data_IF_088401058892
#
_entry.id   IF_088401058892
#
_cell.length_a   1.000
_cell.length_b   1.000
_cell.length_c   1.000
_cell.angle_alpha   90.00
_cell.angle_beta   90.00
_cell.angle_gamma   90.00
#
_symmetry.space_group_name_H-M   'P 1'
#
loop_
_entity.id
_entity.type
_entity.pdbx_description
1 polymer ?
#
# COMPACT_ATOMS: atom_id res chain seq x y z
N UNK A 1 38.50 -9.43 51.69
CA UNK A 1 39.54 -10.42 51.29
C UNK A 1 38.72 -11.33 50.99
N UNK A 2 38.99 -11.90 48.94
CA UNK A 2 40.30 -12.46 48.59
C UNK A 2 39.89 -13.87 49.49
N UNK A 3 39.59 -15.21 49.20
CA UNK A 3 40.14 -15.91 47.79
C UNK A 3 39.37 -17.24 47.45
N UNK A 4 39.10 -17.98 46.25
CA UNK A 4 38.92 -18.27 45.10
C UNK A 4 38.36 -19.15 44.59
N UNK A 5 38.36 -19.27 42.96
CA UNK A 5 37.39 -19.85 42.65
C UNK A 5 38.42 -21.15 41.30
N UNK A 6 37.31 -21.99 41.66
CA UNK A 6 37.70 -22.76 40.08
C UNK A 6 37.56 -24.40 40.36
N UNK A 7 36.34 -24.84 39.19
CA UNK A 7 36.45 -26.54 39.04
C UNK A 7 35.03 -26.59 37.90
N UNK A 8 35.28 -26.53 36.80
CA UNK A 8 34.85 -26.93 35.63
C UNK A 8 34.12 -28.28 35.36
N UNK A 9 32.97 -28.52 34.86
CA UNK A 9 31.70 -29.43 34.59
C UNK A 9 31.43 -29.76 33.34
N UNK A 10 31.18 -30.98 32.71
CA UNK A 10 31.05 -30.68 31.20
C UNK A 10 29.78 -30.60 30.76
N UNK A 11 29.06 -30.27 29.76
CA UNK A 11 27.89 -29.95 28.90
C UNK A 11 27.38 -32.19 29.08
N UNK A 12 26.34 -31.95 29.61
CA UNK A 12 25.20 -33.08 29.05
C UNK A 12 25.33 -33.45 27.58
N UNK A 13 25.57 -34.24 27.15
CA UNK A 13 25.03 -34.49 25.79
C UNK A 13 23.73 -35.16 25.84
N UNK A 14 22.94 -35.22 24.80
CA UNK A 14 21.51 -35.92 24.25
C UNK A 14 22.64 -37.41 23.83
N UNK A 15 21.59 -38.45 23.93
CA UNK A 15 22.24 -39.54 23.40
C UNK A 15 21.49 -39.97 22.41
N UNK A 16 21.89 -40.61 21.29
CA UNK A 16 21.11 -39.99 19.65
C UNK A 16 20.85 -41.75 20.05
N UNK A 17 19.60 -42.09 19.28
CA UNK A 17 19.01 -43.36 18.78
C UNK A 17 19.22 -44.91 19.30
N UNK A 18 18.68 -45.82 19.84
CA UNK A 18 18.79 -47.10 19.53
C UNK A 18 17.39 -48.08 18.85
N UNK A 19 17.63 -48.76 17.54
CA UNK A 19 16.72 -49.12 16.78
C UNK A 19 16.89 -50.54 17.62
N UNK A 20 15.99 -51.30 18.23
CA UNK A 20 15.60 -52.81 18.36
C UNK A 20 13.94 -53.06 17.90
N UNK A 21 13.28 -53.88 16.70
CA UNK A 21 13.61 -55.03 16.64
C UNK A 21 13.00 -55.81 17.71
N UNK A 22 11.58 -56.64 16.93
CA UNK A 22 10.65 -57.83 16.50
C UNK A 22 10.48 -58.58 17.66
N UNK A 23 9.33 -58.55 17.38
CA UNK A 23 8.14 -60.32 17.98
C UNK A 23 7.49 -59.80 19.14
N UNK A 24 6.12 -60.51 19.37
CA UNK A 24 5.63 -61.68 17.98
C UNK A 24 4.01 -61.58 19.35
N UNK A 25 2.96 -61.66 17.89
CA UNK A 25 2.01 -61.86 17.88
C UNK A 25 0.74 -61.29 17.33
N UNK A 26 0.48 -61.93 16.04
CA UNK A 26 -0.70 -62.58 15.34
C UNK A 26 -2.07 -62.27 15.85
N UNK A 27 -3.14 -62.16 15.74
CA UNK A 27 -3.31 -63.09 13.82
C UNK A 27 -4.32 -62.18 12.96
N UNK A 28 -4.31 -62.75 12.38
CA UNK A 28 -5.69 -62.68 10.56
C UNK A 28 -6.01 -61.45 10.25
N UNK A 29 -6.44 -61.46 8.73
CA UNK A 29 -5.74 -61.49 7.88
C UNK A 29 -7.00 -60.59 6.96
N UNK A 30 -6.87 -60.35 5.55
CA UNK A 30 -5.86 -61.35 4.53
C UNK A 30 -5.73 -60.51 3.17
N UNK A 31 -4.37 -60.66 2.82
CA UNK A 31 -3.91 -60.16 1.48
C UNK A 31 -4.91 -59.56 0.32
N UNK A 32 -4.27 -59.13 -0.55
CA UNK A 32 -2.63 -58.80 -0.68
C UNK A 32 -2.74 -57.70 -1.80
N UNK A 33 -1.47 -56.81 -2.03
CA UNK A 33 -0.45 -56.85 -2.64
C UNK A 33 -0.68 -57.07 -4.54
N UNK A 34 -0.08 -56.33 -5.47
CA UNK A 34 1.31 -55.89 -5.28
C UNK A 34 0.87 -54.67 -6.77
N UNK A 35 1.77 -53.81 -7.00
CA UNK A 35 3.09 -53.53 -6.86
C UNK A 35 3.50 -52.33 -7.21
N UNK A 36 5.27 -52.00 -6.41
CA UNK A 36 5.91 -49.98 -7.34
C UNK A 36 6.47 -50.84 -8.33
N UNK A 37 6.55 -50.26 -9.83
CA UNK A 37 7.04 -48.93 -10.28
C UNK A 37 7.29 -49.52 -11.46
N UNK A 38 7.05 -48.85 -12.39
CA UNK A 38 8.29 -48.40 -13.45
C UNK A 38 7.80 -47.47 -14.47
N UNK A 39 8.89 -46.50 -14.23
CA UNK A 39 9.03 -45.17 -15.29
C UNK A 39 8.67 -46.09 -16.69
N UNK A 40 8.26 -45.70 -17.71
CA UNK A 40 8.61 -45.05 -19.00
C UNK A 40 7.88 -44.19 -19.81
N UNK A 41 8.84 -43.55 -20.45
CA UNK A 41 8.40 -42.59 -21.70
C UNK A 41 7.28 -43.19 -23.30
N UNK A 42 6.54 -42.69 -23.11
CA UNK A 42 5.57 -42.65 -24.75
C UNK A 42 4.70 -41.16 -24.64
N UNK A 43 4.40 -40.49 -25.61
CA UNK A 43 4.86 -40.52 -26.91
C UNK A 43 4.05 -40.25 -27.82
N UNK A 44 2.94 -39.54 -27.80
CA UNK A 44 2.54 -39.16 -29.58
C UNK A 44 1.60 -37.87 -28.91
N UNK A 45 1.50 -36.93 -29.38
CA UNK A 45 1.96 -36.28 -30.52
C UNK A 45 0.40 -36.72 -31.40
N UNK A 46 -0.90 -35.49 -31.18
CA UNK A 46 -1.83 -34.98 -31.73
C UNK A 46 -1.75 -33.65 -33.10
N UNK A 47 -2.06 -33.59 -33.67
CA UNK A 47 -1.49 -32.44 -34.70
C UNK A 47 -2.34 -31.40 -35.05
N UNK A 48 -1.72 -29.87 -34.47
CA UNK A 48 -2.37 -28.98 -35.19
C UNK A 48 -2.67 -28.88 -36.45
N UNK A 49 -3.68 -28.74 -37.63
CA UNK A 49 -3.60 -28.24 -38.82
C UNK A 49 -3.04 -26.99 -39.15
N UNK A 50 -2.73 -27.37 -40.27
CA UNK A 50 -2.03 -26.45 -40.99
C UNK A 50 -2.78 -26.16 -42.63
N UNK A 51 -2.72 -24.45 -42.71
CA UNK A 51 -3.38 -23.66 -43.72
C UNK A 51 -1.98 -23.39 -44.41
N UNK A 52 -2.08 -23.44 -45.70
CA UNK A 52 -0.32 -23.02 -46.18
C UNK A 52 -0.52 -21.40 -46.77
N UNK A 53 0.29 -20.20 -46.65
CA UNK A 53 0.23 -19.16 -47.17
C UNK A 53 1.97 -18.77 -47.08
N UNK A 54 2.52 -18.19 -48.39
CA UNK A 54 3.52 -17.88 -48.84
C UNK A 54 4.38 -16.51 -48.04
N UNK A 55 5.66 -16.61 -47.31
CA UNK A 55 5.74 -15.73 -45.97
C UNK A 55 6.39 -14.48 -47.10
N UNK A 56 6.22 -13.28 -47.31
CA UNK A 56 6.62 -12.36 -47.71
C UNK A 56 7.97 -12.30 -47.60
N UNK A 57 8.99 -12.22 -48.22
CA UNK A 57 10.35 -11.65 -48.39
C UNK A 57 10.51 -10.76 -47.80
N UNK A 58 11.55 -10.32 -46.87
CA UNK A 58 12.02 -9.10 -45.93
C UNK A 58 13.00 -8.44 -47.31
N UNK A 59 12.51 -7.15 -47.49
CA UNK A 59 13.22 -6.37 -48.62
C UNK A 59 14.49 -6.04 -48.26
N UNK A 60 15.91 -6.20 -48.99
CA UNK A 60 16.91 -5.94 -48.30
C UNK A 60 17.26 -4.36 -48.31
N UNK A 61 18.59 -4.14 -47.51
CA UNK A 61 19.04 -2.69 -47.76
C UNK A 61 19.23 -1.78 -48.95
N UNK A 62 18.25 -0.98 -49.84
CA UNK A 62 18.47 0.01 -50.66
C UNK A 62 18.53 0.76 -50.62
N UNK A 63 19.39 1.80 -50.52
CA UNK A 63 20.00 3.09 -51.06
C UNK A 63 19.25 4.15 -50.44
N UNK A 64 19.43 5.57 -49.85
CA UNK A 64 19.27 6.72 -50.02
C UNK A 64 18.74 7.91 -50.72
N UNK A 65 17.69 8.10 -50.33
CA UNK A 65 17.01 9.70 -51.44
C UNK A 65 16.72 10.79 -50.65
N UNK A 66 17.37 11.74 -50.63
CA UNK A 66 17.53 12.61 -49.73
C UNK A 66 16.44 13.59 -49.73
N UNK A 67 15.43 13.63 -48.41
CA UNK A 67 14.65 14.80 -48.03
C UNK A 67 15.08 15.47 -46.68
N UNK A 68 14.60 17.06 -46.65
CA UNK A 68 15.79 17.58 -45.91
C UNK A 68 15.14 17.30 -44.29
N UNK A 69 16.20 17.97 -43.50
CA UNK A 69 16.24 17.46 -42.10
C UNK A 69 15.07 19.16 -41.26
N UNK A 70 14.53 18.91 -40.79
CA UNK A 70 13.46 20.22 -40.12
C UNK A 70 14.66 20.53 -39.06
N UNK A 71 14.14 21.62 -38.74
CA UNK A 71 15.17 23.22 -37.89
C UNK A 71 15.85 22.91 -36.86
N UNK A 72 17.10 22.82 -37.06
CA UNK A 72 18.38 22.79 -35.77
C UNK A 72 17.77 23.87 -34.82
N UNK A 73 17.57 23.04 -33.49
CA UNK A 73 17.43 23.72 -32.10
C UNK A 73 18.66 24.08 -31.94
N UNK A 74 19.40 25.22 -32.04
CA UNK A 74 20.10 25.32 -31.85
C UNK A 74 21.02 25.34 -30.04
N UNK A 75 22.06 24.30 -29.80
CA UNK A 75 22.35 24.07 -28.68
C UNK A 75 23.44 25.20 -28.43
N UNK A 76 23.27 26.37 -27.88
CA UNK A 76 24.56 26.78 -26.87
C UNK A 76 25.35 25.89 -26.08
N UNK A 77 26.71 25.57 -26.70
CA UNK A 77 27.30 25.15 -25.93
C UNK A 77 28.89 25.97 -25.46
N UNK A 78 28.78 26.44 -24.57
CA UNK A 78 30.02 26.86 -24.07
C UNK A 78 30.34 26.53 -22.48
N UNK A 79 31.35 26.00 -22.29
CA UNK A 79 32.18 26.22 -21.17
C UNK A 79 31.09 26.07 -19.66
N UNK A 80 30.82 25.45 -19.22
CA UNK A 80 30.49 24.70 -17.78
C UNK A 80 30.65 23.46 -17.43
N UNK A 81 31.49 22.56 -18.35
CA UNK A 81 31.14 21.03 -17.96
C UNK A 81 32.49 20.68 -17.89
N UNK A 82 33.94 21.21 -17.70
CA UNK A 82 35.08 20.20 -17.62
C UNK A 82 35.46 20.43 -15.97
N UNK A 83 34.62 21.23 -14.95
CA UNK A 83 35.60 21.27 -13.51
C UNK A 83 34.41 20.78 -12.65
N UNK A 84 32.58 20.34 -13.23
CA UNK A 84 32.01 19.53 -12.29
C UNK A 84 32.58 17.56 -12.66
N UNK A 85 33.44 17.65 -13.50
CA UNK A 85 33.40 16.33 -13.71
C UNK A 85 35.17 15.63 -13.13
N UNK A 86 35.46 16.79 -12.67
CA UNK A 86 37.11 16.20 -11.44
C UNK A 86 36.66 15.99 -10.12
N UNK A 87 35.74 16.44 -9.58
CA UNK A 87 34.74 16.33 -8.00
C UNK A 87 34.30 15.15 -7.87
N UNK A 88 33.51 14.98 -9.20
CA UNK A 88 32.76 13.42 -9.31
C UNK A 88 32.90 12.42 -9.22
N UNK A 89 34.49 12.31 -8.13
CA UNK A 89 35.52 11.03 -8.37
C UNK A 89 35.49 10.94 -6.93
N UNK A 90 34.86 9.62 -6.48
CA UNK A 90 35.47 8.91 -4.90
C UNK A 90 34.17 9.14 -3.55
N UNK A 91 33.26 10.18 -4.13
CA UNK A 91 32.19 9.84 -3.29
C UNK A 91 31.50 7.89 -3.30
N UNK A 92 32.11 7.25 -2.88
CA UNK A 92 30.83 6.20 -2.75
C UNK A 92 29.52 6.46 -1.90
N UNK A 93 28.32 6.21 -2.92
CA UNK A 93 27.22 6.63 -2.07
C UNK A 93 27.48 5.62 -0.82
N UNK A 94 27.62 6.22 0.59
CA UNK A 94 27.28 5.61 1.85
C UNK A 94 25.73 5.44 1.75
N UNK A 95 25.70 4.01 2.23
CA UNK A 95 24.51 2.88 2.51
C UNK A 95 23.92 4.05 3.64
N UNK A 96 22.67 4.62 3.83
CA UNK A 96 22.06 5.39 4.84
C UNK A 96 21.15 4.03 5.55
N UNK A 97 21.76 2.67 5.20
CA UNK A 97 21.06 1.53 5.41
C UNK A 97 21.66 1.04 6.58
N UNK A 98 21.14 1.64 8.12
CA UNK A 98 21.50 0.68 9.08
C UNK A 98 20.88 -0.37 9.34
N UNK A 99 21.22 -0.59 10.68
CA UNK A 99 20.61 -1.61 11.35
C UNK A 99 18.84 -1.04 11.65
N UNK A 100 18.37 -2.18 12.22
CA UNK A 100 16.66 -1.23 13.02
C UNK A 100 17.42 -0.57 14.15
N UNK A 101 17.20 0.50 14.53
CA UNK A 101 16.81 1.21 15.83
C UNK A 101 15.95 0.29 16.66
N UNK A 102 16.48 -0.93 16.92
CA UNK A 102 15.29 -1.17 18.08
C UNK A 102 15.91 -1.52 19.50
N UNK A 103 15.13 -1.56 20.55
CA UNK A 103 15.10 -1.22 21.97
C UNK A 103 14.27 -2.31 22.76
N UNK A 104 14.45 -2.94 23.85
CA UNK A 104 13.93 -3.38 24.98
C UNK A 104 13.21 -2.18 25.99
N UNK A 105 11.70 -2.70 26.02
CA UNK A 105 11.08 -2.08 27.04
C UNK A 105 9.73 -2.74 27.54
N UNK A 106 9.94 -2.17 28.71
CA UNK A 106 8.34 -2.54 29.27
C UNK A 106 7.20 -1.80 29.40
N UNK A 107 5.62 -2.29 29.24
CA UNK A 107 4.78 -1.60 28.64
C UNK A 107 4.58 -1.15 30.14
N UNK A 108 3.83 0.11 30.23
CA UNK A 108 4.05 1.22 31.67
C UNK A 108 1.83 1.07 31.23
N UNK A 109 1.64 1.59 30.49
CA UNK A 109 -0.05 1.47 30.30
C UNK A 109 -0.43 1.23 29.12
N UNK A 110 -1.51 0.64 29.01
CA UNK A 110 -2.69 0.76 27.77
C UNK A 110 -3.56 1.53 27.35
N UNK A 111 -3.55 2.65 26.48
CA UNK A 111 -3.91 3.74 26.40
C UNK A 111 -5.17 4.23 25.88
N UNK A 112 -5.20 3.12 24.91
CA UNK A 112 -6.34 2.51 24.15
C UNK A 112 -6.35 1.35 23.27
N UNK A 113 -7.03 -0.10 23.82
CA UNK A 113 -7.32 -1.16 22.89
C UNK A 113 -7.97 -0.76 21.40
N UNK A 114 -7.08 -1.21 20.72
CA UNK A 114 -7.84 -1.40 19.19
C UNK A 114 -6.51 -2.42 18.74
N UNK A 115 -7.12 -2.91 16.85
CA UNK A 115 -6.59 -3.17 16.37
C UNK A 115 -4.77 -2.55 15.94
N UNK A 116 -4.59 -1.64 16.43
CA UNK A 116 -3.27 -0.10 16.65
C UNK A 116 -3.39 0.22 17.78
N UNK A 117 -3.49 -0.62 18.71
CA UNK A 117 -3.40 -0.39 20.75
C UNK A 117 -2.48 0.38 20.60
N UNK A 118 -2.47 1.28 21.08
CA UNK A 118 -2.09 2.72 21.72
C UNK A 118 -1.62 2.34 23.22
N UNK A 119 -0.27 2.34 23.42
CA UNK A 119 0.51 1.95 24.92
C UNK A 119 1.74 3.17 25.01
N UNK A 120 2.08 3.17 26.44
CA UNK A 120 3.32 4.25 26.72
C UNK A 120 4.25 2.83 27.10
N UNK A 121 5.04 2.75 27.16
CA UNK A 121 6.53 2.00 27.01
C UNK A 121 7.74 2.58 28.06
N UNK A 122 7.77 2.01 28.93
CA UNK A 122 9.12 2.26 29.15
C UNK A 122 10.44 2.02 28.70
N UNK A 123 11.08 2.79 28.02
CA UNK A 123 12.41 2.09 27.52
C UNK A 123 13.91 3.08 28.17
N UNK A 124 14.45 2.27 28.73
CA UNK A 124 15.82 2.45 29.49
C UNK A 124 15.68 3.63 30.62
N UNK A 125 14.11 3.93 31.16
CA UNK A 125 13.63 4.85 31.82
C UNK A 125 12.92 6.59 31.18
N UNK A 126 12.85 6.19 30.07
CA UNK A 126 12.17 7.38 29.02
C UNK A 126 10.88 6.47 28.99
N UNK A 127 9.40 7.33 29.54
CA UNK A 127 7.98 6.59 28.99
C UNK A 127 7.91 7.28 28.06
N UNK A 128 7.78 6.26 26.95
CA UNK A 128 7.38 6.76 25.27
C UNK A 128 5.88 6.29 24.90
N UNK A 129 5.03 7.05 23.73
CA UNK A 129 4.32 6.89 23.00
C UNK A 129 4.55 5.66 22.55
N UNK A 130 3.81 4.49 22.14
CA UNK A 130 4.06 3.13 21.47
C UNK A 130 2.52 2.89 20.75
N UNK A 131 2.86 2.45 19.71
CA UNK A 131 1.90 1.62 19.17
C UNK A 131 2.00 -0.03 18.29
N UNK A 132 1.29 -0.64 19.43
CA UNK A 132 1.01 -2.36 18.84
C UNK A 132 0.19 -2.72 17.87
N UNK A 133 0.71 -3.14 16.95
CA UNK A 133 -0.27 -4.03 15.68
C UNK A 133 -0.44 -5.39 16.52
N UNK A 134 -1.89 -5.82 16.92
CA UNK A 134 -1.35 -6.67 18.02
C UNK A 134 -2.30 -8.03 16.90
N UNK A 135 -2.67 -7.82 15.81
CA UNK A 135 -3.04 -9.05 15.26
C UNK A 135 -1.87 -9.11 14.67
N UNK A 136 -0.69 -8.64 14.48
CA UNK A 136 1.09 -9.05 14.28
C UNK A 136 1.60 -9.31 15.41
N UNK A 137 1.57 -8.81 16.56
CA UNK A 137 1.94 -8.92 18.26
C UNK A 137 1.66 -9.44 18.83
N UNK A 138 0.54 -9.57 18.76
CA UNK A 138 -0.30 -10.78 19.96
C UNK A 138 -0.44 -9.55 20.66
N UNK A 139 -2.01 -9.73 21.57
CA UNK A 139 -2.21 -8.64 22.76
C UNK A 139 -1.07 -8.42 23.65
N UNK A 140 -1.72 -6.62 24.37
CA UNK A 140 -0.38 -6.05 25.47
C UNK A 140 -1.02 -5.60 25.95
N UNK A 141 -0.78 -5.87 27.35
CA UNK A 141 -0.80 -5.47 28.56
C UNK A 141 0.25 -4.71 29.58
N UNK A 142 0.01 -4.24 30.43
CA UNK A 142 0.79 -3.49 31.46
C UNK A 142 1.89 -4.68 32.39
N UNK A 143 3.11 -4.19 32.31
CA UNK A 143 4.61 -5.06 32.85
C UNK A 143 4.60 -5.56 31.37
N UNK A 144 4.04 -5.78 30.17
CA UNK A 144 4.83 -6.74 29.20
C UNK A 144 6.36 -6.56 28.71
N UNK A 145 7.26 -7.05 28.72
CA UNK A 145 8.57 -7.08 27.94
C UNK A 145 8.32 -7.09 26.65
N UNK A 146 8.81 -5.82 26.14
CA UNK A 146 8.30 -5.48 24.36
C UNK A 146 9.79 -5.62 23.77
N UNK A 147 9.81 -5.50 22.26
CA UNK A 147 10.49 -5.21 21.45
C UNK A 147 9.87 -3.82 20.75
N UNK A 148 10.75 -2.65 20.60
CA UNK A 148 9.87 -2.06 20.11
C UNK A 148 11.28 -1.40 18.83
N UNK A 149 10.87 -0.64 17.82
CA UNK A 149 11.57 0.38 16.87
C UNK A 149 11.34 1.95 16.93
N UNK A 150 12.62 2.36 17.81
CA UNK A 150 12.45 3.64 18.07
C UNK A 150 12.82 4.73 17.11
N UNK A 151 12.94 4.20 15.87
CA UNK A 151 14.16 5.11 14.72
C UNK A 151 13.46 6.19 14.45
N UNK A 152 11.93 6.38 14.04
CA UNK A 152 11.29 7.33 13.33
C UNK A 152 11.07 8.52 14.70
N UNK A 153 10.25 8.14 15.80
CA UNK A 153 11.12 9.15 16.66
C UNK A 153 12.21 10.10 17.14
N UNK A 154 13.07 8.94 17.57
CA UNK A 154 14.39 9.12 17.95
C UNK A 154 15.46 10.50 16.55
N UNK A 155 14.81 10.21 15.12
CA UNK A 155 14.74 11.32 13.67
C UNK A 155 14.33 12.10 14.15
N UNK A 156 12.97 12.15 14.68
CA UNK A 156 11.75 13.81 14.13
C UNK A 156 11.42 13.35 13.32
N UNK A 157 11.01 12.24 12.76
CA UNK A 157 10.39 11.47 11.54
C UNK A 157 9.04 11.08 11.47
N UNK A 158 8.30 12.20 10.68
CA UNK A 158 6.73 11.43 10.49
C UNK A 158 6.04 12.00 11.34
N UNK A 159 4.61 12.31 11.15
CA UNK A 159 3.63 12.73 11.76
C UNK A 159 3.24 11.80 13.10
N UNK A 160 3.51 10.98 13.79
CA UNK A 160 3.29 9.98 14.56
C UNK A 160 3.44 10.08 15.89
N UNK A 161 5.08 10.47 16.21
CA UNK A 161 5.99 10.82 16.98
C UNK A 161 5.45 9.96 18.52
N UNK A 162 5.51 8.61 17.94
CA UNK A 162 5.37 7.06 18.70
C UNK A 162 6.44 6.43 18.47
N UNK A 163 6.56 5.29 18.73
CA UNK A 163 7.31 4.14 18.40
C UNK A 163 6.29 3.22 18.29
N UNK A 164 7.04 2.07 17.26
CA UNK A 164 6.31 0.79 16.98
C UNK A 164 6.57 -0.55 17.55
N UNK A 165 5.75 -1.05 18.56
CA UNK A 165 6.22 -2.21 18.75
C UNK A 165 7.13 -3.22 18.02
N UNK A 166 7.53 -4.25 17.78
CA UNK A 166 8.37 -4.75 16.75
C UNK A 166 7.66 -6.39 17.20
N UNK A 167 8.11 -6.88 18.74
CA UNK A 167 7.09 -7.56 19.18
C UNK A 167 7.10 -7.90 20.65
N UNK A 168 5.83 -8.42 20.87
CA UNK A 168 5.68 -8.91 22.37
C UNK A 168 6.10 -10.01 23.05
N UNK A 169 7.51 -9.85 24.24
CA UNK A 169 8.34 -11.02 24.61
C UNK A 169 7.45 -12.14 25.50
N UNK A 170 6.42 -11.07 26.32
CA UNK A 170 5.73 -11.90 27.62
C UNK A 170 4.99 -12.87 26.78
N UNK A 171 4.19 -12.36 26.00
CA UNK A 171 2.61 -13.36 25.32
C UNK A 171 2.85 -13.22 23.53
N UNK A 172 3.30 -12.61 23.17
CA UNK A 172 3.41 -12.51 21.45
C UNK A 172 4.37 -13.98 20.79
N UNK A 173 5.07 -14.32 21.54
CA UNK A 173 6.46 -15.34 20.91
C UNK A 173 5.61 -16.77 21.11
N UNK A 174 4.62 -17.41 21.64
CA UNK A 174 3.52 -18.13 21.31
C UNK A 174 2.44 -18.19 20.77
N UNK A 175 2.15 -16.84 19.68
CA UNK A 175 1.29 -16.88 19.02
C UNK A 175 1.19 -18.29 17.92
N UNK A 176 -0.08 -18.80 17.54
CA UNK A 176 -0.34 -18.97 16.37
C UNK A 176 -0.49 -18.80 15.42
N UNK A 177 0.08 -19.26 14.32
CA UNK A 177 -0.17 -18.57 12.99
C UNK A 177 -1.46 -19.15 12.39
N UNK A 178 -1.72 -18.48 11.20
CA UNK A 178 -3.04 -18.57 10.61
C UNK A 178 -3.31 -19.54 10.16
N UNK A 179 -3.92 -21.04 10.17
CA UNK A 179 -3.83 -22.10 9.61
C UNK A 179 -4.47 -22.42 8.34
N UNK A 180 -3.55 -22.61 7.14
CA UNK A 180 -4.24 -23.06 5.94
C UNK A 180 -4.00 -22.13 5.01
N UNK A 181 -3.57 -20.85 5.76
CA UNK A 181 -3.13 -19.44 4.83
C UNK A 181 -1.42 -19.86 3.97
N UNK A 182 -1.79 -19.39 2.62
CA UNK A 182 -0.76 -19.89 1.62
C UNK A 182 0.01 -18.66 0.91
N UNK A 183 -0.75 -17.74 0.81
CA UNK A 183 -0.60 -16.27 0.72
C UNK A 183 0.49 -15.77 2.35
N UNK A 184 1.53 -14.75 1.79
CA UNK A 184 1.94 -13.80 2.56
C UNK A 184 2.35 -12.28 2.21
N UNK A 185 2.34 -11.78 3.46
CA UNK A 185 2.73 -10.18 3.14
C UNK A 185 3.94 -9.82 3.61
N UNK A 186 4.69 -8.98 3.54
CA UNK A 186 6.16 -8.41 3.73
C UNK A 186 7.19 -9.52 3.07
N UNK A 187 6.61 -10.64 2.68
CA UNK A 187 7.96 -11.82 2.57
C UNK A 187 9.11 -11.42 2.52
N UNK A 188 9.97 -12.14 3.17
CA UNK A 188 11.43 -12.28 3.61
C UNK A 188 11.79 -11.02 4.36
N UNK A 189 11.47 -10.39 5.58
CA UNK A 189 11.02 -9.60 6.25
C UNK A 189 10.95 -10.14 7.87
N UNK A 190 11.33 -9.51 8.60
CA UNK A 190 11.17 -10.36 9.94
C UNK A 190 9.43 -9.89 10.92
N UNK A 191 8.73 -9.20 9.52
CA UNK A 191 7.22 -9.00 9.96
C UNK A 191 6.67 -9.38 9.08
N UNK A 192 6.63 -10.58 8.30
CA UNK A 192 6.10 -11.79 7.42
C UNK A 192 5.09 -12.16 8.39
N UNK A 193 3.77 -12.18 7.49
CA UNK A 193 2.99 -12.92 7.83
C UNK A 193 2.17 -13.56 7.17
N UNK A 194 0.68 -14.36 7.39
CA UNK A 194 0.23 -14.80 6.55
C UNK A 194 -1.51 -14.14 6.32
N UNK A 195 -1.93 -14.14 5.00
CA UNK A 195 -3.12 -13.45 4.90
C UNK A 195 -3.88 -14.40 3.92
N UNK A 196 -5.42 -14.30 4.26
CA UNK A 196 -6.40 -14.50 3.26
C UNK A 196 -6.63 -13.68 2.04
N UNK A 197 -5.91 -14.01 0.58
CA UNK A 197 -5.96 -12.79 -0.67
C UNK A 197 -7.65 -13.08 -0.68
N UNK A 198 -8.35 -11.68 -1.09
CA UNK A 198 -9.67 -10.91 -1.25
C UNK A 198 -9.96 -11.58 -2.16
N UNK A 199 -8.80 -11.44 -3.64
CA UNK A 199 -8.77 -11.79 -5.02
C UNK A 199 -9.69 -13.20 -5.56
N UNK A 200 -9.45 -14.35 -4.34
CA UNK A 200 -9.36 -15.75 -4.50
C UNK A 200 -11.22 -15.60 -3.90
N UNK A 201 -11.71 -14.78 -3.24
CA UNK A 201 -13.39 -14.67 -3.60
C UNK A 201 -13.79 -14.32 -4.75
N UNK A 202 -13.11 -13.86 -6.19
CA UNK A 202 -13.43 -13.09 -7.30
C UNK A 202 -13.66 -14.02 -8.06
N UNK A 203 -13.05 -14.64 -8.03
CA UNK A 203 -12.62 -15.92 -8.88
C UNK A 203 -11.61 -15.80 -10.32
N UNK A 204 -12.87 -16.03 -11.76
CA UNK A 204 -11.92 -15.48 -12.61
C UNK A 204 -12.19 -14.12 -13.00
N UNK A 205 -11.45 -13.15 -13.89
CA UNK A 205 -11.34 -11.94 -14.03
C UNK A 205 -12.11 -11.66 -15.54
N UNK A 206 -13.11 -10.70 -14.53
CA UNK A 206 -14.64 -10.26 -15.30
C UNK A 206 -14.03 -8.91 -15.86
N UNK A 207 -14.18 -8.40 -17.20
CA UNK A 207 -13.79 -7.14 -18.01
C UNK A 207 -15.13 -6.84 -19.20
N UNK A 208 -15.69 -5.49 -19.67
CA UNK A 208 -14.84 -4.45 -18.44
C UNK A 208 -15.64 -4.19 -17.38
N UNK A 209 -14.89 -4.24 -15.82
CA UNK A 209 -16.03 -3.42 -14.65
C UNK A 209 -17.03 -2.45 -14.96
N UNK A 210 -16.64 -1.68 -15.70
CA UNK A 210 -17.66 -0.14 -16.04
C UNK A 210 -18.56 0.02 -14.43
N UNK A 211 -17.36 0.26 -13.45
CA UNK A 211 -17.59 0.81 -12.06
C UNK A 211 -16.55 1.67 -11.84
N UNK A 212 -17.24 3.11 -10.92
CA UNK A 212 -16.90 3.96 -10.94
C UNK A 212 -15.37 4.00 -9.66
N UNK A 213 -14.13 4.39 -10.28
CA UNK A 213 -12.66 4.68 -9.19
C UNK A 213 -12.61 6.17 -8.70
N UNK A 214 -12.73 6.40 -7.58
CA UNK A 214 -11.56 7.52 -7.23
C UNK A 214 -10.58 7.70 -7.14
N UNK A 215 -9.35 8.12 -7.63
CA UNK A 215 -7.70 7.84 -7.14
C UNK A 215 -7.86 9.13 -6.08
N UNK A 216 -7.09 8.40 -4.86
CA UNK A 216 -6.63 9.84 -4.06
C UNK A 216 -5.35 9.92 -3.63
N UNK A 217 -4.27 10.76 -3.79
CA UNK A 217 -3.44 11.12 -3.62
C UNK A 217 -3.03 11.58 -1.84
N UNK A 218 -3.99 11.73 -1.27
CA UNK A 218 -3.40 11.65 -0.01
C UNK A 218 -4.57 11.53 1.04
N UNK A 219 -4.28 10.49 2.18
CA UNK A 219 -5.38 9.69 2.62
C UNK A 219 -6.45 11.14 3.54
N UNK A 220 -6.11 12.29 3.35
CA UNK A 220 -7.21 13.18 3.94
C UNK A 220 -8.36 13.72 3.26
N UNK A 221 -8.01 13.04 1.74
CA UNK A 221 -9.08 13.94 1.13
C UNK A 221 -10.50 12.29 1.05
N UNK A 222 -9.93 11.37 1.79
CA UNK A 222 -10.95 10.09 2.19
C UNK A 222 -12.48 10.37 2.43
N UNK A 223 -11.87 11.11 3.48
CA UNK A 223 -13.42 11.21 4.74
C UNK A 223 -14.40 12.61 3.76
N UNK A 224 -13.79 13.31 3.06
CA UNK A 224 -14.37 14.55 2.25
C UNK A 224 -15.14 13.56 1.24
N UNK A 225 -14.54 12.63 0.39
CA UNK A 225 -14.69 11.56 -0.69
C UNK A 225 -15.86 11.12 -0.64
N UNK A 226 -15.89 10.01 1.02
CA UNK A 226 -16.96 9.52 1.07
C UNK A 226 -17.98 10.24 2.04
N UNK A 227 -17.91 10.88 2.36
CA UNK A 227 -18.59 12.04 2.80
C UNK A 227 -19.76 12.83 1.73
N UNK A 228 -19.27 13.10 0.73
CA UNK A 228 -20.12 14.40 -0.48
C UNK A 228 -20.25 13.18 -1.59
N UNK A 229 -20.20 11.77 -1.56
CA UNK A 229 -20.60 10.61 -2.09
C UNK A 229 -22.11 10.08 -1.70
N UNK A 230 -22.22 9.95 -0.11
CA UNK A 230 -22.98 9.71 0.74
C UNK A 230 -24.16 11.06 0.58
N UNK A 231 -23.69 11.91 0.78
CA UNK A 231 -24.83 13.12 0.52
C UNK A 231 -25.59 13.10 -0.79
N UNK A 232 -24.49 13.11 -1.92
CA UNK A 232 -25.30 13.68 -3.19
C UNK A 232 -25.98 11.84 -3.78
N UNK A 233 -25.44 10.82 -3.30
CA UNK A 233 -26.62 9.44 -3.23
C UNK A 233 -25.92 8.80 -2.49
N UNK A 234 -26.86 8.60 -1.45
CA UNK A 234 -27.40 7.88 -0.21
C UNK A 234 -27.98 6.68 -0.59
N UNK A 235 -27.18 5.36 0.34
CA UNK A 235 -27.16 3.94 0.26
C UNK A 235 -26.20 3.36 -0.93
N UNK A 236 -25.39 4.21 -2.01
CA UNK A 236 -23.67 3.95 -2.28
C UNK A 236 -23.00 3.39 -1.34
N UNK A 237 -22.67 1.60 -2.02
CA UNK A 237 -21.45 0.92 -1.17
C UNK A 237 -20.62 1.00 -1.70
N UNK A 238 -19.97 1.98 -0.97
CA UNK A 238 -18.23 3.06 -1.56
C UNK A 238 -17.34 2.05 -0.81
N UNK A 239 -16.26 1.10 -1.28
CA UNK A 239 -15.20 0.67 -0.70
C UNK A 239 -14.25 1.36 -0.44
N UNK A 240 -12.94 1.34 0.45
CA UNK A 240 -11.63 2.10 0.26
C UNK A 240 -10.61 0.55 0.25
N UNK A 241 -9.87 0.76 -0.74
CA UNK A 241 -8.58 0.21 -1.50
C UNK A 241 -7.46 1.17 -0.46
N UNK A 242 -6.52 0.51 0.27
CA UNK A 242 -5.46 1.17 0.60
C UNK A 242 -4.70 0.47 0.61
N UNK A 243 -3.78 1.56 -0.34
CA UNK A 243 -2.22 0.99 -0.78
C UNK A 243 -0.92 1.90 -0.94
N UNK A 244 0.67 1.27 -0.75
CA UNK A 244 1.57 2.33 -0.96
C UNK A 244 1.27 3.64 -0.53
N UNK A 245 2.52 4.35 -0.30
CA UNK A 245 2.36 5.76 -0.14
C UNK A 245 2.51 6.65 0.97
N UNK A 246 1.50 5.63 1.80
CA UNK A 246 1.70 5.94 3.65
C UNK A 246 2.24 5.11 4.03
N UNK A 247 1.70 4.96 5.70
CA UNK A 247 1.78 3.66 6.26
C UNK A 247 0.81 2.50 5.64
N UNK A 248 1.59 1.66 5.77
CA UNK A 248 1.15 0.11 5.13
C UNK A 248 0.05 -0.22 6.28
N UNK A 249 0.25 -0.34 7.52
CA UNK A 249 -0.62 -0.87 8.08
C UNK A 249 -2.62 -0.14 7.89
N UNK A 250 -3.50 -0.77 7.74
CA UNK A 250 -4.54 -0.21 7.45
C UNK A 250 -5.19 0.19 8.94
N UNK A 251 -4.76 -0.39 10.00
CA UNK A 251 -5.68 -0.73 11.33
C UNK A 251 -5.23 0.75 11.89
N UNK A 252 -4.11 2.00 11.30
CA UNK A 252 -3.73 2.88 11.87
C UNK A 252 -4.42 4.00 11.23
N UNK A 253 -5.63 3.62 10.85
CA UNK A 253 -5.87 4.95 9.82
C UNK A 253 -7.87 5.13 10.71
N UNK A 254 -7.50 5.95 11.56
CA UNK A 254 -8.37 6.25 12.38
C UNK A 254 -9.81 6.98 11.61
N UNK A 255 -9.27 7.57 10.00
CA UNK A 255 -10.52 8.13 9.76
C UNK A 255 -11.31 6.88 8.21
N UNK A 256 -10.67 5.82 8.66
CA UNK A 256 -10.85 4.55 7.97
C UNK A 256 -12.15 3.96 9.15
N UNK A 257 -11.54 3.92 9.95
CA UNK A 257 -12.33 3.25 11.59
C UNK A 257 -13.19 3.96 11.39
N UNK A 258 -13.11 5.63 11.73
CA UNK A 258 -14.71 6.39 11.90
C UNK A 258 -15.52 6.76 10.23
N UNK A 259 -15.01 6.36 9.38
CA UNK A 259 -15.52 6.15 8.31
C UNK A 259 -16.84 4.41 7.92
N UNK A 260 -16.25 3.77 8.66
CA UNK A 260 -16.69 2.43 8.25
C UNK A 260 -18.07 2.09 9.82
N UNK A 261 -17.51 2.94 11.36
CA UNK A 261 -18.42 3.12 12.17
C UNK A 261 -19.70 3.73 11.54
N UNK A 262 -19.65 4.78 10.59
CA UNK A 262 -20.62 5.61 10.40
C UNK A 262 -21.13 4.98 9.30
N UNK A 263 -20.76 3.98 8.65
CA UNK A 263 -21.15 3.18 6.98
C UNK A 263 -21.31 4.02 5.73
N UNK A 264 -20.24 4.85 6.38
CA UNK A 264 -19.53 6.09 4.97
C UNK A 264 -18.91 5.31 4.23
N UNK A 265 -18.36 4.15 4.75
CA UNK A 265 -17.32 3.01 3.46
C UNK A 265 -18.48 1.60 3.55
N UNK A 266 -18.28 0.94 2.75
CA UNK A 266 -18.74 -0.42 2.89
C UNK A 266 -18.09 -1.54 3.29
N UNK A 267 -16.49 -1.13 3.19
CA UNK A 267 -15.57 -2.10 3.64
C UNK A 267 -13.79 -1.64 3.14
N UNK A 268 -13.05 -2.35 3.60
CA UNK A 268 -11.58 -1.39 3.90
C UNK A 268 -10.35 -2.89 3.17
N UNK A 269 -10.28 -2.58 2.08
CA UNK A 269 -8.98 -3.41 1.28
C UNK A 269 -7.61 -3.36 1.52
N UNK A 270 -6.49 -3.85 2.11
CA UNK A 270 -5.17 -3.30 1.93
C UNK A 270 -4.47 -4.12 0.76
N UNK A 271 -3.60 -3.39 -0.02
CA UNK A 271 -3.03 -3.78 -1.42
C UNK A 271 -1.65 -3.80 -1.50
N UNK A 272 -0.87 -4.73 -1.90
CA UNK A 272 0.41 -4.49 -2.45
C UNK A 272 0.97 -4.51 -0.79
N UNK A 273 2.21 -3.74 -0.70
CA UNK A 273 2.53 -3.96 0.73
C UNK A 273 1.85 -3.50 2.00
N UNK A 274 0.75 -2.82 1.69
CA UNK A 274 -0.12 -2.38 2.52
C UNK A 274 -0.91 -3.80 3.50
N UNK A 275 -1.08 -3.39 4.40
CA UNK A 275 -1.80 -4.59 5.36
C UNK A 275 -2.35 -4.71 6.17
N UNK A 276 -3.59 -5.59 7.00
CA UNK A 276 -4.37 -4.95 7.77
C UNK A 276 -5.58 -4.13 8.07
N UNK A 277 -5.61 -4.16 6.96
CA UNK A 277 -7.28 -3.57 6.66
C UNK A 277 -8.11 -4.88 7.11
N UNK A 278 -9.37 -4.69 7.06
CA UNK A 278 -10.40 -5.75 7.14
C UNK A 278 -10.55 -6.79 6.47
N UNK A 279 -9.32 -6.98 5.19
CA UNK A 279 -9.37 -7.61 4.48
C UNK A 279 -7.86 -7.54 3.52
N UNK A 280 -7.32 -8.42 2.92
CA UNK A 280 -5.99 -8.65 2.42
C UNK A 280 -5.90 -8.49 1.09
N UNK A 281 -5.38 -7.93 -0.31
CA UNK A 281 -5.03 -8.10 -1.50
C UNK A 281 -3.87 -8.03 -1.99
N UNK A 282 -3.12 -9.12 -2.55
CA UNK A 282 -1.72 -9.27 -2.62
C UNK A 282 -1.58 -7.88 -3.95
N UNK A 283 -2.58 -7.45 -4.97
CA UNK A 283 -2.74 -6.61 -5.89
C UNK A 283 -3.94 -5.67 -5.51
N UNK A 284 -3.63 -4.25 -6.38
CA UNK A 284 -4.16 -3.06 -6.59
C UNK A 284 -5.46 -3.72 -7.29
N UNK A 285 -5.33 -4.20 -8.15
CA UNK A 285 -5.99 -4.56 -9.46
C UNK A 285 -6.86 -5.91 -8.94
N UNK A 286 -6.39 -6.52 -8.11
CA UNK A 286 -7.04 -7.81 -7.46
C UNK A 286 -8.03 -7.37 -6.43
N UNK A 287 -7.79 -6.46 -5.67
CA UNK A 287 -8.18 -5.92 -4.47
C UNK A 287 -9.75 -4.52 -5.47
N UNK A 288 -9.52 -4.36 -6.01
CA UNK A 288 -10.58 -3.44 -6.92
C UNK A 288 -11.49 -4.00 -7.63
N UNK A 289 -10.67 -5.34 -8.12
CA UNK A 289 -11.74 -6.28 -8.71
C UNK A 289 -12.64 -6.93 -8.06
N UNK A 290 -11.75 -7.61 -6.51
CA UNK A 290 -12.39 -7.99 -5.33
C UNK A 290 -13.98 -7.64 -4.88
N UNK A 291 -13.49 -6.14 -4.76
CA UNK A 291 -14.21 -5.27 -3.78
C UNK A 291 -15.56 -4.75 -4.93
N UNK A 292 -15.48 -4.73 -6.14
CA UNK A 292 -16.53 -4.46 -7.38
C UNK A 292 -17.26 -5.62 -7.81
N UNK A 293 -16.70 -6.78 -7.85
CA UNK A 293 -17.47 -7.90 -7.48
C UNK A 293 -17.93 -8.65 -6.34
N UNK A 294 -17.02 -9.58 -5.55
CA UNK A 294 -17.23 -10.26 -4.67
C UNK A 294 -17.77 -9.78 -3.73
N UNK A 295 -17.39 -8.21 -2.99
CA UNK A 295 -17.80 -7.49 -1.84
C UNK A 295 -19.47 -6.78 -2.07
N UNK A 296 -19.39 -6.58 -3.50
CA UNK A 296 -20.63 -5.88 -3.91
C UNK A 296 -20.60 -4.56 -3.90
N UNK A 297 -19.46 -3.48 -4.39
CA UNK A 297 -19.47 -2.57 -3.87
C UNK A 297 -19.94 -1.84 -5.34
N UNK A 298 -20.78 -0.91 -4.97
CA UNK A 298 -21.05 0.10 -6.06
C UNK A 298 -20.06 0.50 -7.16
N UNK A 299 -18.91 1.46 -6.30
CA UNK A 299 -18.13 2.44 -6.52
C UNK A 299 -16.70 1.76 -5.22
N UNK A 300 -15.08 2.34 -5.67
CA UNK A 300 -14.08 2.59 -4.77
C UNK A 300 -13.33 3.60 -4.97
N UNK A 301 -12.86 3.71 -3.36
CA UNK A 301 -11.72 4.64 -3.30
C UNK A 301 -10.42 4.05 -3.40
N UNK A 302 -9.59 4.71 -3.83
CA UNK A 302 -8.13 4.11 -4.29
C UNK A 302 -7.13 4.79 -3.83
N UNK A 303 -6.32 4.63 -2.82
CA UNK A 303 -5.02 5.78 -2.15
C UNK A 303 -4.11 5.49 -1.37
N UNK A 304 -3.03 6.06 -0.92
CA UNK A 304 -2.56 6.03 0.38
C UNK A 304 -2.81 5.84 1.77
N UNK A 305 -2.83 5.32 2.75
CA UNK A 305 -2.45 5.93 3.88
C UNK A 305 -2.44 6.74 4.74
N UNK A 306 -2.25 6.65 5.99
CA UNK A 306 -2.43 8.06 6.83
C UNK A 306 -0.51 7.95 6.58
N UNK A 307 -0.22 9.39 6.75
CA UNK A 307 1.53 9.80 7.14
C UNK A 307 2.32 9.56 5.51
N UNK A 308 1.95 10.34 5.04
CA UNK A 308 2.45 10.06 3.33
C UNK A 308 4.48 10.32 3.39
N UNK A 309 5.15 9.47 2.60
CA UNK A 309 6.13 9.95 2.44
C UNK A 309 6.58 10.85 1.87
N UNK A 310 7.92 11.11 1.34
CA UNK A 310 8.03 12.15 0.30
C UNK A 310 9.76 12.83 0.86
N UNK A 311 10.32 12.77 -0.06
CA UNK A 311 11.89 13.34 -0.55
C UNK A 311 11.30 14.70 -1.65
N UNK A 312 12.26 15.69 -2.04
CA UNK A 312 12.45 16.99 -2.62
C UNK A 312 12.55 16.74 -3.87
N UNK A 313 12.00 15.90 -4.59
CA UNK A 313 11.56 15.49 -5.91
C UNK A 313 10.45 14.72 -6.09
N UNK A 314 10.37 15.35 -8.22
CA UNK A 314 8.84 15.25 -8.56
C UNK A 314 8.37 13.90 -8.42
N UNK A 315 9.61 12.80 -8.43
CA UNK A 315 9.03 11.06 -8.43
C UNK A 315 9.17 10.71 -7.23
N UNK A 316 9.98 11.25 -6.05
CA UNK A 316 10.08 10.31 -4.49
C UNK A 316 9.51 10.78 -3.48
N UNK A 317 7.77 10.89 -3.86
CA UNK A 317 6.93 10.80 -2.97
C UNK A 317 5.54 9.96 -2.73
N UNK A 318 5.35 9.66 -1.90
CA UNK A 318 4.07 8.53 -1.50
C UNK A 318 3.20 8.94 -2.56
N UNK A 319 2.29 10.07 -2.50
CA UNK A 319 1.61 10.48 -3.25
C UNK A 319 1.25 10.02 -5.15
N UNK A 320 2.35 9.69 -5.42
CA UNK A 320 2.75 8.82 -6.85
C UNK A 320 1.92 7.72 -7.45
N UNK A 321 1.99 7.11 -5.85
CA UNK A 321 0.79 5.88 -5.83
C UNK A 321 -0.33 6.29 -6.72
N UNK A 322 -0.76 7.23 -6.90
CA UNK A 322 -2.08 7.43 -7.72
C UNK A 322 -1.72 7.10 -9.30
N UNK A 323 -0.50 7.82 -9.66
CA UNK A 323 -0.14 6.49 -10.46
C UNK A 323 0.15 5.30 -10.67
N UNK A 324 -0.01 4.24 -9.92
CA UNK A 324 0.06 3.36 -10.24
C UNK A 324 -1.70 2.67 -9.93
N UNK A 325 -2.56 3.44 -9.31
CA UNK A 325 -3.68 2.95 -8.64
C UNK A 325 -4.69 3.53 -9.99
N UNK A 326 -4.59 4.82 -10.44
CA UNK A 326 -4.90 5.11 -12.07
C UNK A 326 -4.92 3.68 -12.79
N UNK A 327 -3.63 3.41 -12.82
CA UNK A 327 -3.75 2.16 -14.27
C UNK A 327 -4.22 1.35 -13.84
N UNK A 328 -4.03 0.67 -12.67
CA UNK A 328 -4.82 -0.44 -12.36
C UNK A 328 -6.68 -0.48 -12.72
N UNK A 329 -7.01 1.34 -12.47
CA UNK A 329 -8.26 1.00 -12.28
C UNK A 329 -8.67 0.98 -13.94
N UNK A 330 -7.94 1.53 -14.55
CA UNK A 330 -7.95 1.91 -15.91
C UNK A 330 -7.61 0.26 -16.90
N UNK A 331 -6.58 -0.52 -16.65
CA UNK A 331 -6.69 -1.78 -16.68
C UNK A 331 -7.91 -2.51 -16.53
N UNK A 332 -8.62 -2.38 -15.75
CA UNK A 332 -10.17 -3.01 -14.99
C UNK A 332 -10.98 -2.25 -16.17
N UNK A 333 -10.81 -1.00 -17.11
CA UNK A 333 -11.56 -0.73 -17.41
C UNK A 333 -12.57 0.24 -16.71
N UNK A 334 -12.46 0.38 -15.52
CA UNK A 334 -12.94 1.43 -14.47
C UNK A 334 -13.22 2.77 -14.79
N UNK A 335 -14.32 3.20 -14.82
CA UNK A 335 -14.50 4.99 -14.89
C UNK A 335 -13.55 5.39 -13.90
N UNK A 336 -12.50 6.10 -13.90
CA UNK A 336 -11.45 6.45 -13.28
C UNK A 336 -11.14 8.00 -13.23
N UNK A 337 -11.67 8.18 -12.18
CA UNK A 337 -11.70 9.53 -11.71
C UNK A 337 -10.38 9.80 -10.95
N UNK A 338 -9.57 11.02 -11.06
CA UNK A 338 -8.76 11.33 -10.27
C UNK A 338 -9.18 12.81 -9.35
N UNK A 339 -8.88 12.77 -7.99
CA UNK A 339 -9.45 13.54 -6.68
C UNK A 339 -8.47 14.09 -7.07
N UNK A 340 -7.84 15.88 -7.45
CA UNK A 340 -6.49 16.13 -7.05
C UNK A 340 -6.50 16.41 -6.54
N UNK A 341 -5.05 16.61 -5.95
CA UNK A 341 -4.75 17.56 -4.97
C UNK A 341 -4.62 18.33 -5.13
N UNK A 342 -5.29 19.70 -4.25
CA UNK A 342 -5.21 21.20 -4.58
C UNK A 342 -4.77 21.71 -2.90
N UNK A 343 -4.38 23.47 -3.07
CA UNK A 343 -3.86 23.96 -2.13
C UNK A 343 -4.37 25.40 -1.84
N UNK A 344 -5.00 26.00 -1.10
CA UNK A 344 -4.77 27.39 -1.07
C UNK A 344 -3.80 27.53 -0.25
N UNK A 345 -3.77 27.16 0.44
CA UNK A 345 -3.03 27.44 2.11
C UNK A 345 -1.34 26.65 1.91
N UNK A 346 -0.89 25.92 1.11
CA UNK A 346 0.52 25.94 0.95
C UNK A 346 1.03 26.57 0.95
N UNK A 347 2.55 26.88 1.84
CA UNK A 347 3.15 27.95 2.00
C UNK A 347 4.24 27.42 0.68
N UNK A 348 3.91 26.36 0.00
CA UNK A 348 5.03 26.13 -1.07
C UNK A 348 4.17 26.83 -2.34
N UNK A 349 5.18 27.75 -3.20
CA UNK A 349 4.62 27.62 -4.33
C UNK A 349 4.13 26.49 -5.44
N UNK A 350 4.46 25.64 -5.55
CA UNK A 350 4.68 24.50 -6.51
C UNK A 350 3.53 23.68 -5.98
N UNK A 351 2.40 23.54 -4.81
CA UNK A 351 1.78 23.20 -4.53
C UNK A 351 0.10 23.55 -4.13
N UNK A 352 0.30 25.08 -4.30
CA UNK A 352 -0.94 26.22 -4.36
C UNK A 352 -1.56 25.51 -5.81
N UNK A 353 -2.90 26.30 -5.88
CA UNK A 353 -3.89 25.55 -6.81
C UNK A 353 -3.34 24.10 -7.24
N UNK A 354 -3.66 23.96 -8.27
CA UNK A 354 -3.25 22.18 -8.57
C UNK A 354 -2.08 22.30 -8.96
N UNK A 355 -1.54 20.80 -7.28
CA UNK A 355 -0.64 20.37 -6.62
C UNK A 355 0.64 20.00 -7.75
N UNK A 356 1.70 20.21 -8.24
CA UNK A 356 2.84 19.48 -8.79
C UNK A 356 2.57 18.26 -9.05
N UNK A 357 2.54 17.32 -7.76
CA UNK A 357 2.09 15.79 -7.32
C UNK A 357 0.78 15.16 -8.22
N UNK A 358 -0.27 15.96 -8.77
CA UNK A 358 -1.37 15.88 -9.17
C UNK A 358 -0.58 15.91 -10.76
N UNK A 359 -0.15 17.24 -10.99
CA UNK A 359 0.68 17.24 -12.90
C UNK A 359 0.96 16.20 -13.06
N UNK A 360 2.28 15.50 -12.09
CA UNK A 360 3.37 14.94 -12.34
C UNK A 360 2.63 13.48 -12.81
N UNK A 361 1.46 13.39 -11.88
CA UNK A 361 0.15 12.13 -11.95
C UNK A 361 -0.22 12.23 -13.60
N UNK A 362 -1.17 13.31 -13.92
CA UNK A 362 -1.41 13.80 -15.10
C UNK A 362 -0.40 13.24 -16.13
N UNK A 363 0.91 13.88 -16.09
CA UNK A 363 1.99 13.76 -17.42
C UNK A 363 2.66 12.56 -17.49
N UNK A 364 2.27 11.49 -16.55
CA UNK A 364 2.66 10.27 -16.70
C UNK A 364 1.74 8.98 -17.00
N UNK A 365 -0.11 9.64 -16.80
CA UNK A 365 -0.53 8.89 -17.07
C UNK A 365 -0.98 8.53 -19.12
N UNK A 366 -1.19 7.04 -19.28
CA UNK A 366 -1.01 6.53 -20.20
C UNK A 366 -2.05 6.57 -20.77
N UNK A 367 -3.92 6.70 -20.33
CA UNK A 367 -4.73 6.65 -21.12
C UNK A 367 -5.44 8.36 -20.46
N UNK A 368 -6.24 8.60 -21.13
CA UNK A 368 -7.25 10.24 -20.75
C UNK A 368 -8.14 8.73 -19.08
N UNK A 369 -8.16 9.97 -18.46
CA UNK A 369 -9.34 9.79 -17.11
C UNK A 369 -10.27 11.17 -17.00
N UNK A 370 -10.91 10.96 -16.04
CA UNK A 370 -11.77 12.08 -15.44
C UNK A 370 -11.09 12.68 -14.21
N UNK A 371 -11.04 14.16 -14.44
CA UNK A 371 -10.56 14.66 -13.04
C UNK A 371 -11.50 15.39 -12.46
N UNK A 372 -11.73 15.26 -11.13
CA UNK A 372 -12.82 15.99 -10.59
C UNK A 372 -12.28 17.76 -10.20
N UNK A 373 -13.46 18.52 -10.39
CA UNK A 373 -12.97 20.05 -10.09
C UNK A 373 -14.07 20.52 -9.05
N UNK A 374 -13.75 21.23 -8.74
CA UNK A 374 -14.65 21.93 -7.51
C UNK A 374 -15.30 23.32 -9.00
N UNK A 375 -16.62 23.05 -8.57
CA UNK A 375 -17.34 23.90 -9.72
C UNK A 375 -16.56 25.62 -9.76
N UNK A 376 -16.65 26.76 -10.76
CA UNK A 376 -16.30 27.44 -10.92
C UNK A 376 -14.64 27.83 -10.57
N UNK A 377 -13.81 26.79 -9.98
CA UNK A 377 -12.71 26.73 -9.72
C UNK A 377 -11.62 26.81 -10.84
N UNK A 378 -10.95 27.60 -11.29
CA UNK A 378 -10.32 27.74 -12.66
C UNK A 378 -8.84 26.58 -12.85
N UNK A 379 -8.76 25.76 -13.26
CA UNK A 379 -8.22 24.69 -13.28
C UNK A 379 -7.29 24.41 -14.65
N UNK A 380 -5.82 24.52 -14.81
CA UNK A 380 -5.15 24.25 -16.06
C UNK A 380 -4.99 22.64 -15.47
N UNK A 381 -5.89 22.04 -16.95
CA UNK A 381 -5.43 20.21 -17.03
C UNK A 381 -4.73 20.11 -18.47
N UNK A 382 -4.47 19.10 -18.73
CA UNK A 382 -3.85 18.94 -20.16
C UNK A 382 -4.84 18.10 -20.83
N UNK A 383 -4.91 18.62 -22.23
CA UNK A 383 -6.40 18.41 -23.32
C UNK A 383 -6.59 17.02 -23.15
N UNK A 384 -6.11 16.52 -22.72
CA UNK A 384 -6.63 15.00 -23.09
C UNK A 384 -7.69 14.59 -21.94
N UNK A 385 -7.41 15.24 -20.78
CA UNK A 385 -7.85 15.22 -19.42
C UNK A 385 -9.06 15.65 -19.49
N UNK A 386 -10.66 14.69 -18.86
CA UNK A 386 -11.73 15.36 -18.72
C UNK A 386 -12.23 16.25 -17.44
N UNK A 387 -12.12 17.43 -17.53
CA UNK A 387 -12.79 17.99 -16.50
C UNK A 387 -14.13 17.34 -15.99
N UNK A 388 -14.64 17.40 -14.42
CA UNK A 388 -15.84 16.78 -14.07
C UNK A 388 -16.35 18.00 -12.88
N UNK A 389 -16.85 19.11 -13.08
CA UNK A 389 -17.20 19.50 -12.35
C UNK A 389 -18.13 19.41 -11.24
N UNK A 390 -17.97 19.52 -10.05
CA UNK A 390 -19.21 19.45 -9.29
C UNK A 390 -19.10 20.29 -8.02
N UNK A 391 -20.39 20.63 -7.35
CA UNK A 391 -20.75 21.17 -6.48
C UNK A 391 -20.12 21.03 -4.96
N UNK A 392 -20.13 21.53 -4.12
CA UNK A 392 -18.68 21.52 -2.85
C UNK A 392 -19.23 21.97 -1.78
N UNK A 393 -20.11 21.21 -1.17
CA UNK A 393 -20.59 21.87 0.23
C UNK A 393 -19.99 21.55 1.51
N UNK A 394 -18.92 22.62 1.93
CA UNK A 394 -17.99 23.16 2.94
C UNK A 394 -18.48 23.11 4.37
N UNK A 395 -19.79 23.77 4.23
CA UNK A 395 -20.54 23.77 5.55
C UNK A 395 -21.31 22.50 6.32
N UNK A 396 -21.95 21.96 4.81
CA UNK A 396 -22.27 20.36 5.90
C UNK A 396 -20.96 19.37 6.59
N UNK A 397 -19.96 19.76 5.01
CA UNK A 397 -18.87 18.62 5.93
C UNK A 397 -18.02 19.13 7.16
N UNK A 398 -17.99 20.30 7.14
CA UNK A 398 -17.57 20.83 8.45
C UNK A 398 -18.70 20.46 9.99
N UNK A 399 -19.79 20.31 9.42
CA UNK A 399 -20.74 20.00 10.48
C UNK A 399 -20.94 18.77 10.69
N UNK A 400 -20.45 17.66 9.75
CA UNK A 400 -20.59 16.31 9.74
C UNK A 400 -19.30 16.09 11.18
N UNK A 401 -18.80 16.55 11.39
CA UNK A 401 -18.01 16.17 12.83
C UNK A 401 -16.87 15.23 11.95
N UNK A 402 -16.47 15.01 10.63
CA UNK A 402 -16.02 14.15 10.28
C UNK A 402 -14.21 14.71 10.24
N UNK A 403 -12.94 14.39 10.11
CA UNK A 403 -11.84 15.08 9.96
C UNK A 403 -11.34 16.00 8.95
N UNK A 404 -11.54 17.63 9.88
CA UNK A 404 -11.44 18.97 9.32
C UNK A 404 -10.30 19.24 9.56
N UNK A 405 -8.85 18.70 9.16
CA UNK A 405 -7.58 18.88 8.86
C UNK A 405 -6.50 17.94 7.80
N UNK A 406 -5.89 18.89 7.10
CA UNK A 406 -5.16 18.35 6.14
C UNK A 406 -3.81 18.75 6.46
N UNK A 407 -2.93 17.90 6.48
CA UNK A 407 -1.70 18.57 6.30
C UNK A 407 -0.67 19.41 7.45
N UNK A 408 -1.66 19.76 8.78
CA UNK A 408 -1.55 20.75 9.73
C UNK A 408 -2.74 21.81 9.89
N UNK A 409 -3.40 22.21 8.95
CA UNK A 409 -4.08 23.25 8.32
C UNK A 409 -5.81 22.41 8.30
N UNK A 410 -6.44 23.67 9.11
CA UNK A 410 -8.47 23.40 8.60
C UNK A 410 -8.72 23.43 7.77
N UNK A 411 -10.06 23.59 7.60
CA UNK A 411 -10.88 23.77 6.45
C UNK A 411 -10.78 25.42 5.96
N UNK A 412 -10.48 26.42 7.20
CA UNK A 412 -10.36 27.76 6.60
C UNK A 412 -8.93 28.36 6.21
N UNK A 413 -8.11 26.87 6.77
CA UNK A 413 -6.38 27.53 6.24
C UNK A 413 -6.45 26.92 4.90
N UNK A 414 -6.94 25.80 4.28
CA UNK A 414 -6.99 25.03 3.20
C UNK A 414 -8.10 25.11 2.16
N UNK A 415 -9.19 25.63 1.98
CA UNK A 415 -10.64 25.60 1.50
C UNK A 415 -9.99 25.25 0.24
N UNK A 416 -9.63 25.28 -0.61
CA UNK A 416 -9.40 24.79 -1.93
C UNK A 416 -9.01 23.12 -1.64
N UNK A 417 -8.53 22.67 -0.89
CA UNK A 417 -7.80 21.19 -0.62
C UNK A 417 -9.22 20.44 -0.19
N UNK A 418 -10.05 21.06 0.73
CA UNK A 418 -11.43 20.33 1.07
C UNK A 418 -12.30 20.31 -0.18
N UNK A 419 -12.49 21.35 -0.70
CA UNK A 419 -13.66 22.21 -2.29
C UNK A 419 -13.07 20.58 -2.97
N UNK A 420 -11.68 20.28 -3.41
CA UNK A 420 -11.40 19.55 -4.62
C UNK A 420 -11.47 18.00 -4.31
N UNK A 421 -11.30 17.77 -2.73
CA UNK A 421 -11.91 16.41 -1.82
C UNK A 421 -13.48 15.88 -2.15
N UNK A 422 -14.27 17.27 -1.95
CA UNK A 422 -15.61 17.07 -2.15
C UNK A 422 -16.15 17.02 -3.34
N UNK A 423 -15.68 17.49 -4.13
CA UNK A 423 -15.74 17.27 -5.79
C UNK A 423 -15.49 15.97 -6.38
N UNK A 424 -14.61 15.13 -5.46
CA UNK A 424 -14.02 14.06 -6.11
C UNK A 424 -14.90 13.26 -5.86
N UNK A 425 -15.99 12.73 -4.12
CA UNK A 425 -17.05 12.42 -4.15
C UNK A 425 -18.66 12.78 -5.33
N UNK A 426 -18.65 14.09 -5.61
CA UNK A 426 -19.62 14.59 -5.89
C UNK A 426 -19.84 13.80 -7.13
N UNK A 427 -18.45 14.06 -8.10
CA UNK A 427 -18.10 13.06 -9.42
C UNK A 427 -18.28 11.71 -9.23
N UNK A 428 -17.74 11.13 -8.08
CA UNK A 428 -17.66 9.64 -8.13
C UNK A 428 -19.47 9.57 -8.17
N UNK A 429 -20.51 10.20 -7.44
CA UNK A 429 -21.69 9.87 -7.17
C UNK A 429 -22.63 9.90 -8.55
N UNK A 430 -22.00 10.89 -9.41
CA UNK A 430 -22.62 11.03 -10.88
C UNK A 430 -22.13 9.65 -11.48
N UNK A 431 -21.01 9.35 -11.40
CA UNK A 431 -20.43 7.92 -12.36
C UNK A 431 -21.48 6.65 -11.46
N UNK A 432 -21.99 6.54 -10.23
CA UNK A 432 -22.35 5.52 -10.11
C UNK A 432 -23.79 4.86 -10.55
#
# INVERSE_FOLDING_TARGET
>A
MRRRARGAGAVPRLPATAVRTGGAGRSRGARGRGDRGQLHRHGRRERRARLPGPRAALPERGQRHGAQPPARRVRHRLRARDDARRDARHRRPQRVSGPLTLRRGVVVSVDRRAPDTAITVDVAGEHRPAIAYVDLTGPVEEGDEVVVNVAARDLGLGSGGFDIVHANLTRGLSADGAAGAHVMKLNYTSLQHAVDPVEERAGDLELPLDRAVAVVSLHAQLPCVAWALAEARPGTRVGYVQTAGGALPGALSRNVRVLRERGLLAGHVTASPAFGGEQDAVTVAGALHAGLTALGWDAAVVGPGPGILGSDTALGHGGLAALDNAHAALALDCRTIIVPRMSSGDPRPRHRGLSHHTRTVLELLLRPVMVAVPKGEPVELPGWAAPREAETDLAGYAASGLPARTMGRSIEEDVLFFRAALAGGGVLAEEV
#
